data_IF_908936619093
#
_entry.id   IF_908936619093
#
_cell.length_a   1.000
_cell.length_b   1.000
_cell.length_c   1.000
_cell.angle_alpha   90.00
_cell.angle_beta   90.00
_cell.angle_gamma   90.00
#
_symmetry.space_group_name_H-M   'P 1'
#
loop_
_entity.id
_entity.type
_entity.pdbx_description
1 polymer ?
#
# COMPACT_ATOMS: atom_id res chain seq x y z
N UNK A 1 -16.69 -25.50 11.82
CA UNK A 1 -15.79 -24.52 10.83
C UNK A 1 -16.32 -22.99 11.68
N UNK A 2 -15.19 -22.58 11.46
CA UNK A 2 -15.33 -20.97 12.27
C UNK A 2 -15.02 -20.15 10.93
N UNK A 3 -16.28 -19.11 10.26
CA UNK A 3 -15.39 -18.37 9.10
C UNK A 3 -15.15 -17.49 9.44
N UNK A 4 -13.83 -17.87 8.96
CA UNK A 4 -12.48 -16.06 8.96
C UNK A 4 -13.04 -14.91 8.25
N UNK A 5 -13.05 -14.13 9.14
CA UNK A 5 -13.65 -12.81 8.24
C UNK A 5 -12.86 -12.60 7.04
N UNK A 6 -13.59 -12.27 6.00
CA UNK A 6 -12.46 -11.80 4.52
C UNK A 6 -12.85 -10.62 4.92
N UNK A 7 -13.00 -9.61 6.04
CA UNK A 7 -12.15 -8.21 5.96
C UNK A 7 -12.31 -7.91 7.19
N UNK A 8 -11.55 -7.31 7.81
CA UNK A 8 -11.49 -6.57 9.00
C UNK A 8 -11.32 -4.82 8.73
N UNK A 9 -12.31 -4.01 10.00
CA UNK A 9 -11.48 -2.59 9.97
C UNK A 9 -11.69 -2.43 11.22
N UNK A 10 -11.27 -0.76 11.11
CA UNK A 10 -11.57 -0.53 12.31
C UNK A 10 -11.52 1.86 11.96
N UNK A 11 -11.81 2.04 12.95
CA UNK A 11 -11.43 3.42 13.11
C UNK A 11 -10.61 4.30 13.60
N UNK A 12 -10.28 5.44 13.17
CA UNK A 12 -9.12 6.37 13.25
C UNK A 12 -9.63 7.71 13.97
N UNK A 13 -9.11 8.22 14.92
CA UNK A 13 -10.03 9.40 15.26
C UNK A 13 -9.62 10.34 14.23
N UNK A 14 -10.78 11.37 14.34
CA UNK A 14 -10.79 12.57 13.24
C UNK A 14 -9.22 13.34 13.01
N UNK A 15 -8.81 13.60 14.14
CA UNK A 15 -7.45 14.73 13.98
C UNK A 15 -6.18 14.10 13.80
N UNK A 16 -6.16 12.07 13.63
CA UNK A 16 -5.18 11.64 13.62
C UNK A 16 -5.24 11.21 11.50
N UNK A 17 -6.56 11.34 11.21
CA UNK A 17 -6.95 11.51 10.03
C UNK A 17 -6.33 12.77 9.33
N UNK A 18 -7.28 13.73 9.81
CA UNK A 18 -6.44 14.92 9.22
C UNK A 18 -4.70 15.37 9.51
N UNK A 19 -4.14 14.82 10.27
CA UNK A 19 -2.84 15.04 10.59
C UNK A 19 -2.17 14.49 9.20
N UNK A 20 -2.77 12.68 9.09
CA UNK A 20 -2.02 12.63 7.79
C UNK A 20 -2.23 12.61 6.37
N UNK A 21 -3.88 13.31 6.21
CA UNK A 21 -3.97 13.95 5.02
C UNK A 21 -3.30 15.11 4.49
N UNK A 22 -3.33 15.85 5.52
CA UNK A 22 -2.57 17.54 5.49
C UNK A 22 -1.16 16.90 5.17
N UNK A 23 -0.77 15.97 6.22
CA UNK A 23 0.86 15.78 5.65
C UNK A 23 1.16 15.23 4.29
N UNK A 24 0.40 14.24 3.96
CA UNK A 24 0.47 13.55 2.56
C UNK A 24 0.04 15.02 1.61
N UNK A 25 -0.95 15.39 1.69
CA UNK A 25 -1.21 16.83 0.49
C UNK A 25 0.09 17.60 0.64
N UNK A 26 0.41 18.50 1.64
CA UNK A 26 1.80 19.07 1.40
C UNK A 26 3.11 18.17 0.70
N UNK A 27 3.19 17.15 1.05
CA UNK A 27 4.67 16.42 0.47
C UNK A 27 3.88 15.94 -0.67
N UNK A 28 3.02 15.52 -1.00
CA UNK A 28 2.80 14.52 -2.09
C UNK A 28 1.65 15.25 -3.29
N UNK A 29 1.02 16.12 -3.44
CA UNK A 29 0.38 16.46 -4.19
C UNK A 29 1.03 16.87 -5.54
N UNK A 30 1.92 18.28 -5.51
CA UNK A 30 3.35 17.90 -6.71
C UNK A 30 3.39 16.61 -7.50
N UNK A 31 3.19 15.65 -6.68
CA UNK A 31 3.80 14.71 -7.47
C UNK A 31 2.86 13.40 -8.03
N UNK A 32 1.09 14.28 -7.84
CA UNK A 32 -0.40 13.37 -8.13
C UNK A 32 0.09 13.32 -10.36
N UNK A 33 -0.39 12.29 -10.53
CA UNK A 33 -0.20 12.06 -11.95
C UNK A 33 -1.60 11.00 -11.79
N UNK A 34 -2.58 11.32 -13.03
CA UNK A 34 -3.01 9.96 -13.86
C UNK A 34 -3.03 8.48 -13.63
N UNK A 35 -3.59 7.71 -12.81
CA UNK A 35 -3.38 6.11 -12.37
C UNK A 35 -3.44 5.69 -13.59
N UNK A 36 -2.23 4.73 -13.80
CA UNK A 36 -2.11 3.30 -14.35
C UNK A 36 -2.78 2.51 -14.31
N UNK A 37 -2.83 1.77 -14.75
CA UNK A 37 -3.61 0.17 -14.75
C UNK A 37 -2.16 -0.59 -14.83
N UNK A 38 -2.06 -2.06 -14.46
CA UNK A 38 -0.58 -2.73 -14.56
C UNK A 38 -0.12 -2.53 -15.93
N UNK A 39 1.18 -3.01 -16.14
CA UNK A 39 1.83 -2.43 -17.04
C UNK A 39 1.93 -1.42 -17.56
N UNK A 40 1.79 0.14 -17.25
CA UNK A 40 2.02 0.99 -17.13
C UNK A 40 0.87 1.52 -18.43
N UNK A 41 -0.27 0.96 -18.61
CA UNK A 41 -1.08 1.48 -19.02
C UNK A 41 -2.40 2.41 -18.42
N UNK A 42 -2.70 3.67 -20.03
CA UNK A 42 -3.12 4.63 -19.02
C UNK A 42 -4.58 4.27 -20.05
N UNK A 43 -6.01 3.63 -18.55
CA UNK A 43 -7.32 3.18 -19.52
C UNK A 43 -8.35 4.34 -18.53
N UNK A 44 -8.82 5.35 -18.80
CA UNK A 44 -9.91 5.85 -18.65
C UNK A 44 -11.33 5.60 -18.14
N UNK A 45 -11.55 4.45 -18.97
CA UNK A 45 -12.46 3.48 -19.02
C UNK A 45 -12.38 2.66 -17.70
N UNK A 46 -12.10 1.96 -17.47
CA UNK A 46 -11.22 1.20 -16.42
C UNK A 46 -11.39 1.83 -14.77
N UNK A 47 -10.59 3.27 -15.08
CA UNK A 47 -9.86 3.80 -13.48
C UNK A 47 -9.45 5.16 -14.28
N UNK A 48 -10.34 6.46 -13.54
CA UNK A 48 -10.07 7.33 -13.61
C UNK A 48 -10.01 7.86 -12.39
N UNK A 49 -8.47 8.51 -12.05
CA UNK A 49 -8.50 9.10 -10.83
C UNK A 49 -6.69 9.81 -10.91
N UNK A 50 -6.30 10.44 -9.55
CA UNK A 50 -4.82 10.50 -9.18
C UNK A 50 -4.51 10.00 -8.48
N UNK A 51 -3.09 9.48 -8.67
CA UNK A 51 -2.00 8.84 -7.87
C UNK A 51 -0.85 9.45 -7.61
N UNK A 52 -0.21 9.60 -6.42
CA UNK A 52 1.33 9.28 -5.65
C UNK A 52 1.82 8.19 -5.01
N UNK A 53 2.93 8.05 -5.05
CA UNK A 53 3.66 7.45 -4.71
C UNK A 53 4.19 7.53 -3.22
N UNK A 54 4.00 6.76 -2.05
CA UNK A 54 4.41 7.19 -0.61
C UNK A 54 5.08 6.37 -0.49
N UNK A 55 6.80 6.32 -0.15
CA UNK A 55 7.44 5.52 0.12
C UNK A 55 7.37 4.64 1.73
N UNK A 56 7.36 3.65 1.78
CA UNK A 56 7.00 2.79 3.58
C UNK A 56 8.16 3.21 4.37
N UNK A 57 9.23 4.26 3.91
CA UNK A 57 10.29 5.08 4.64
C UNK A 57 9.60 6.17 5.59
N UNK A 58 8.12 6.73 5.01
CA UNK A 58 7.45 7.47 5.20
C UNK A 58 7.11 6.96 6.52
N UNK A 59 6.65 8.52 7.56
CA UNK A 59 6.05 7.86 9.01
C UNK A 59 4.70 7.25 8.58
N UNK A 60 4.02 7.51 7.80
CA UNK A 60 2.58 7.18 7.53
C UNK A 60 2.46 5.58 7.19
N UNK A 61 3.86 5.32 6.41
CA UNK A 61 3.86 3.86 5.79
C UNK A 61 4.01 2.82 7.48
N UNK A 62 4.81 3.26 7.99
CA UNK A 62 5.35 2.46 9.43
C UNK A 62 4.12 2.56 10.42
N UNK A 63 3.03 3.70 10.59
CA UNK A 63 1.38 4.19 11.12
C UNK A 63 0.55 2.41 10.45
N UNK A 64 0.54 2.40 9.45
CA UNK A 64 -0.08 1.77 8.34
C UNK A 64 -0.18 0.36 8.84
N UNK A 65 1.40 0.55 8.81
CA UNK A 65 2.16 -0.61 8.55
C UNK A 65 1.76 -1.70 10.60
N UNK A 66 1.96 -0.88 11.19
CA UNK A 66 0.85 -1.08 12.33
C UNK A 66 -0.44 -1.61 12.57
N UNK A 67 -1.11 -1.37 11.82
CA UNK A 67 -2.55 -1.32 12.18
C UNK A 67 -2.97 -2.88 10.75
N UNK A 68 -1.97 -2.82 10.01
CA UNK A 68 -2.22 -4.05 9.09
C UNK A 68 -1.25 -5.07 9.99
N UNK A 69 -0.57 -5.34 10.37
CA UNK A 69 -0.26 -6.14 11.57
C UNK A 69 -0.76 -6.91 12.53
N UNK A 70 -1.57 -5.50 12.85
CA UNK A 70 -2.64 -5.53 14.29
C UNK A 70 -3.77 -6.57 13.76
N UNK A 71 -4.35 -6.38 12.63
CA UNK A 71 -5.17 -6.78 11.76
C UNK A 71 -4.86 -8.15 11.46
N UNK A 72 -3.81 -8.26 10.95
CA UNK A 72 -3.36 -9.87 10.30
C UNK A 72 -3.03 -10.78 11.35
N UNK A 73 -2.40 -9.98 13.36
CA UNK A 73 -2.64 -11.11 14.14
C UNK A 73 -4.02 -11.48 14.80
N UNK A 74 -5.00 -10.71 14.69
CA UNK A 74 -5.98 -10.62 15.25
C UNK A 74 -7.12 -11.50 14.28
N UNK A 75 -6.82 -11.43 12.78
CA UNK A 75 -7.84 -11.78 12.50
C UNK A 75 -7.26 -13.04 11.39
N UNK A 76 -6.50 -12.78 10.50
CA UNK A 76 -5.78 -13.35 9.09
C UNK A 76 -4.11 -14.51 9.19
N UNK A 77 -3.50 -14.01 9.80
CA UNK A 77 -2.46 -14.85 10.61
C UNK A 77 -1.62 -15.41 9.46
N UNK A 78 -1.78 -14.31 8.07
CA UNK A 78 -0.55 -14.50 7.19
C UNK A 78 1.09 -14.12 7.58
N UNK A 79 1.76 -15.00 6.75
CA UNK A 79 3.48 -14.69 6.91
C UNK A 79 3.68 -13.35 5.86
N UNK A 80 3.21 -12.32 6.52
CA UNK A 80 3.40 -11.08 6.08
C UNK A 80 4.84 -10.25 6.05
N UNK A 81 5.38 -9.83 5.49
CA UNK A 81 6.50 -9.27 4.97
C UNK A 81 6.89 -8.25 5.02
N UNK A 82 5.99 -6.94 4.23
CA UNK A 82 6.23 -5.94 3.74
C UNK A 82 5.08 -5.41 2.77
N UNK A 83 5.04 -4.11 2.61
CA UNK A 83 4.42 -3.62 1.40
C UNK A 83 4.53 -3.92 0.04
N UNK A 84 4.11 -4.08 -0.74
CA UNK A 84 4.09 -4.56 -1.69
C UNK A 84 4.97 -3.25 -2.57
N UNK A 85 6.15 -3.29 -3.17
CA UNK A 85 6.50 -2.33 -4.16
C UNK A 85 7.09 -1.30 -2.85
N UNK A 86 7.26 -1.54 -1.71
CA UNK A 86 7.71 -0.77 -1.35
C UNK A 86 7.09 0.66 -0.71
N UNK A 87 5.88 0.41 -1.34
CA UNK A 87 5.12 2.09 -1.53
C UNK A 87 4.00 1.92 -1.05
N UNK A 88 3.39 2.91 -1.22
CA UNK A 88 1.46 3.07 -0.78
C UNK A 88 1.25 3.90 -1.83
N UNK A 89 -0.35 3.97 -2.21
CA UNK A 89 -0.72 4.24 -3.44
C UNK A 89 -1.88 5.58 -2.53
N UNK A 90 -1.33 6.60 -2.43
CA UNK A 90 -1.82 8.10 -2.28
C UNK A 90 -3.11 8.32 -3.58
N UNK A 91 -4.17 8.36 -3.25
CA UNK A 91 -5.47 8.34 -4.29
C UNK A 91 -6.22 9.23 -3.97
N UNK A 92 -6.80 10.12 -5.14
CA UNK A 92 -7.11 11.00 -5.13
C UNK A 92 -8.36 10.97 -6.39
N UNK A 93 -9.45 10.90 -5.88
CA UNK A 93 -10.89 10.80 -6.79
C UNK A 93 -11.66 12.22 -6.97
N UNK A 94 -11.61 12.72 -7.90
CA UNK A 94 -12.56 14.03 -8.09
C UNK A 94 -14.30 13.66 -8.96
N UNK A 95 -14.91 14.81 -8.63
CA UNK A 95 -16.36 14.63 -9.01
C UNK A 95 -16.35 13.82 -10.41
N UNK A 96 -17.21 12.43 -9.98
CA UNK A 96 -17.37 11.00 -11.54
C UNK A 96 -16.13 10.95 -11.16
N UNK A 97 -15.02 10.94 -10.82
CA UNK A 97 -13.91 9.57 -10.90
C UNK A 97 -13.97 8.42 -10.68
N UNK A 98 -13.58 7.56 -10.79
CA UNK A 98 -13.81 6.36 -10.18
C UNK A 98 -12.75 5.04 -10.98
N UNK A 99 -12.82 3.90 -9.44
CA UNK A 99 -11.76 3.26 -10.31
C UNK A 99 -12.94 1.24 -10.35
N UNK A 100 -12.89 1.17 -11.63
CA UNK A 100 -14.34 0.08 -11.62
C UNK A 100 -13.52 -1.22 -11.11
N UNK A 101 -14.82 -2.21 -10.62
CA UNK A 101 -14.20 -3.35 -10.14
C UNK A 101 -13.48 -4.19 -10.91
N UNK A 102 -12.36 -4.57 -10.23
CA UNK A 102 -11.06 -5.53 -10.18
C UNK A 102 -10.68 -6.61 -8.78
N UNK A 103 -9.66 -7.12 -9.36
CA UNK A 103 -9.32 -7.98 -8.30
C UNK A 103 -7.48 -7.61 -8.40
N UNK A 104 -7.25 -7.59 -6.97
CA UNK A 104 -6.39 -7.55 -6.18
C UNK A 104 -5.25 -8.44 -6.21
N UNK A 105 -5.84 -9.84 -6.46
CA UNK A 105 -4.67 -10.48 -6.49
C UNK A 105 -4.25 -11.06 -7.62
N UNK A 106 -2.58 -11.49 -6.93
CA UNK A 106 -1.61 -11.61 -8.38
C UNK A 106 -0.41 -11.70 -7.56
N UNK A 107 0.70 -11.85 -8.53
CA UNK A 107 2.13 -11.48 -8.09
C UNK A 107 2.37 -10.16 -7.65
N UNK A 108 2.79 -10.07 -6.29
CA UNK A 108 3.38 -9.20 -6.09
C UNK A 108 5.16 -9.06 -6.54
N UNK A 109 5.38 -7.90 -6.80
CA UNK A 109 6.54 -7.29 -7.28
C UNK A 109 7.94 -8.56 -6.16
N UNK A 110 8.61 -8.88 -7.07
CA UNK A 110 9.80 -9.87 -6.13
C UNK A 110 10.16 -8.73 -5.22
N UNK A 111 10.30 -9.34 -3.93
CA UNK A 111 11.11 -8.68 -2.60
C UNK A 111 12.29 -8.56 -2.61
N UNK A 112 12.91 -7.45 -2.90
CA UNK A 112 14.04 -6.71 -2.85
C UNK A 112 14.57 -5.73 -2.04
N UNK A 113 14.82 -6.28 -0.30
CA UNK A 113 15.12 -5.66 0.32
C UNK A 113 16.52 -4.38 0.01
N UNK A 114 15.73 -3.15 -0.32
CA UNK A 114 16.49 -1.77 -0.77
C UNK A 114 17.80 -1.95 0.37
N UNK A 115 17.73 -2.06 1.37
CA UNK A 115 18.44 -1.52 2.26
C UNK A 115 19.54 -2.81 2.79
N UNK A 116 19.44 -3.98 2.41
CA UNK A 116 20.62 -4.75 2.27
C UNK A 116 21.40 -4.23 1.11
N UNK A 117 21.17 -3.55 0.06
CA UNK A 117 21.96 -3.83 -1.27
C UNK A 117 23.38 -3.05 -0.71
N UNK A 118 22.73 -1.90 -0.32
CA UNK A 118 23.88 -0.95 0.26
C UNK A 118 24.88 -1.39 1.52
N UNK A 119 24.19 -2.64 2.37
CA UNK A 119 25.33 -2.66 3.72
C UNK A 119 25.55 -4.33 3.47
N UNK A 120 25.43 -4.63 2.35
CA UNK A 120 25.75 -6.00 2.29
C UNK A 120 27.31 -6.45 1.34
N UNK A 121 27.73 -5.18 1.48
CA UNK A 121 29.49 -5.12 1.40
C UNK A 121 30.69 -6.03 2.47
N UNK A 122 29.97 -6.11 3.65
CA UNK A 122 30.07 -7.07 4.59
C UNK A 122 28.94 -7.82 5.16
N UNK A 123 28.32 -8.17 4.64
CA UNK A 123 27.85 -9.61 5.20
C UNK A 123 27.79 -9.95 3.89
N UNK A 124 27.77 -11.48 4.39
CA UNK A 124 28.09 -12.48 3.28
C UNK A 124 26.81 -12.79 2.39
N UNK A 125 27.13 -12.93 1.17
CA UNK A 125 26.72 -12.92 -0.49
C UNK A 125 24.91 -13.69 -0.01
N UNK A 126 25.11 -14.75 1.14
CA UNK A 126 23.95 -15.47 1.11
C UNK A 126 22.34 -14.95 1.59
N UNK A 127 22.90 -13.21 2.05
CA UNK A 127 21.42 -12.93 2.53
C UNK A 127 20.87 -11.81 1.64
N UNK A 128 21.82 -11.71 -0.08
CA UNK A 128 21.12 -10.62 -0.88
C UNK A 128 20.90 -11.47 -2.34
N UNK A 129 20.87 -12.89 -2.42
CA UNK A 129 20.18 -13.43 -3.66
C UNK A 129 19.27 -14.34 -3.25
N UNK A 130 18.24 -14.68 -2.30
CA UNK A 130 17.20 -15.03 -2.51
C UNK A 130 16.11 -13.86 -2.94
N UNK A 131 15.44 -14.03 -4.26
CA UNK A 131 14.75 -14.13 -5.06
C UNK A 131 13.79 -15.07 -4.25
N UNK A 132 13.24 -14.06 -3.37
CA UNK A 132 11.58 -14.13 -2.68
C UNK A 132 10.46 -13.87 -3.47
N UNK A 133 9.80 -14.88 -4.03
CA UNK A 133 8.07 -14.88 -4.96
C UNK A 133 7.48 -14.51 -3.34
N UNK A 134 6.82 -12.87 -3.81
CA UNK A 134 5.80 -12.99 -3.20
C UNK A 134 4.54 -12.35 -3.26
N UNK A 135 3.21 -12.95 -2.86
CA UNK A 135 2.08 -13.21 -3.37
C UNK A 135 1.58 -12.44 -2.17
N UNK A 136 0.13 -11.22 -3.56
CA UNK A 136 -0.41 -10.55 -2.24
C UNK A 136 -1.33 -11.25 -1.21
N UNK A 137 -1.16 -11.29 -0.28
CA UNK A 137 -2.06 -11.86 0.63
C UNK A 137 -3.09 -11.03 1.31
N UNK A 138 -2.67 -9.58 1.56
CA UNK A 138 -4.31 -8.66 1.76
C UNK A 138 -4.29 -7.23 1.06
N UNK A 139 -5.40 -6.77 1.08
CA UNK A 139 -5.51 -5.51 0.45
C UNK A 139 -6.00 -4.33 1.70
N UNK A 140 -5.59 -3.55 1.67
CA UNK A 140 -5.87 -2.24 2.70
C UNK A 140 -6.29 -0.85 1.85
N UNK A 141 -7.58 -0.46 2.62
CA UNK A 141 -7.60 1.24 2.29
C UNK A 141 -8.27 1.91 3.63
N UNK A 142 -7.21 3.38 3.04
CA UNK A 142 -7.43 4.16 4.50
C UNK A 142 -8.59 5.19 3.50
N UNK A 143 -8.98 5.51 4.41
CA UNK A 143 -10.20 6.59 3.76
C UNK A 143 -9.59 7.82 4.43
N UNK A 144 -9.36 9.35 4.04
CA UNK A 144 -9.19 10.09 4.54
C UNK A 144 -10.24 11.72 4.24
N UNK A 145 -11.17 11.23 3.56
CA UNK A 145 -12.10 12.57 3.53
C UNK A 145 -13.18 11.53 4.09
N UNK A 146 -14.32 12.63 4.03
CA UNK A 146 -15.45 11.82 4.70
C UNK A 146 -16.54 11.57 3.06
N UNK A 147 -17.08 10.70 2.76
CA UNK A 147 -18.11 10.04 1.87
C UNK A 147 -18.87 11.37 1.41
N UNK A 148 -18.87 11.91 0.23
CA UNK A 148 -19.44 12.68 -0.03
C UNK A 148 -21.58 12.32 -0.48
#
# INVERSE_FOLDING_TARGET
>A
MAFQSIWYYTELPDDIIDIIERDLSESFDKQMADSRLHGDALNKEKRDSQNAWIPTTHWVGGFLWHYIMRANRENFLYDLRCIDGESLQYTRYGEGQFYGWHNDAGLASQYKPVSVGNRAEGLGQDFVNENIEMVRKLSFAMQLSDPD
#
